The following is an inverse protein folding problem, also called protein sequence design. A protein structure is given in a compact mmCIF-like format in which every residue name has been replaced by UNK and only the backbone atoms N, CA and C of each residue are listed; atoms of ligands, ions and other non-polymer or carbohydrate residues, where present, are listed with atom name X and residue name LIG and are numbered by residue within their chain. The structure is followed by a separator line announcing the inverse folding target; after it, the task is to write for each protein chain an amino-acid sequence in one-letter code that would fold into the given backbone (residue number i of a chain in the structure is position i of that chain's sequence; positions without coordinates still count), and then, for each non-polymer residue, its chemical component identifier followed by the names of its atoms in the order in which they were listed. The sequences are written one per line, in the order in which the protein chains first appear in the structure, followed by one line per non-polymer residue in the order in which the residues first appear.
data_IF_426730786747
#
_entry.id   IF_426730786747
#
_cell.length_a   1.000
_cell.length_b   1.000
_cell.length_c   1.000
_cell.angle_alpha   90.00
_cell.angle_beta   90.00
_cell.angle_gamma   90.00
#
_symmetry.space_group_name_H-M   'P 1'
#
loop_
_entity.id
_entity.type
_entity.pdbx_description
1 polymer ?
#
# COMPACT_ATOMS: atom_id res chain seq x y z
N UNK A 1 28.74 1.45 -39.97
CA UNK A 1 28.98 2.88 -38.95
C UNK A 1 27.60 3.09 -38.14
N UNK A 2 26.86 2.61 -37.30
CA UNK A 2 25.46 2.99 -36.64
C UNK A 2 25.62 4.62 -36.43
N UNK A 3 24.95 4.99 -36.29
CA UNK A 3 24.86 6.30 -36.05
C UNK A 3 23.96 6.32 -35.57
N UNK A 4 22.96 6.39 -34.04
CA UNK A 4 21.53 5.94 -33.94
C UNK A 4 21.54 7.52 -32.91
N UNK A 5 20.77 8.69 -32.68
CA UNK A 5 20.75 9.21 -31.97
C UNK A 5 21.02 8.89 -30.62
N UNK A 6 20.94 10.05 -30.02
CA UNK A 6 21.11 9.30 -28.08
C UNK A 6 19.84 9.43 -27.77
N UNK A 7 18.72 8.64 -27.25
CA UNK A 7 17.60 8.57 -26.88
C UNK A 7 18.65 7.78 -24.95
N UNK A 8 18.51 9.07 -24.08
CA UNK A 8 18.90 9.01 -22.82
C UNK A 8 17.83 7.52 -22.28
N UNK A 9 18.11 6.55 -22.03
CA UNK A 9 17.43 5.28 -21.23
C UNK A 9 16.98 6.37 -19.98
N UNK A 10 16.23 7.16 -19.33
CA UNK A 10 15.84 7.12 -18.05
C UNK A 10 14.91 6.09 -17.59
N UNK A 11 15.79 5.09 -16.68
CA UNK A 11 15.18 4.10 -16.31
C UNK A 11 14.40 4.99 -14.55
N UNK A 12 13.30 5.14 -14.95
CA UNK A 12 12.58 5.35 -14.03
C UNK A 12 12.54 4.91 -13.25
N UNK A 13 13.62 5.03 -12.25
CA UNK A 13 13.67 4.22 -10.91
C UNK A 13 12.34 4.62 -9.71
N UNK A 14 11.73 5.37 -10.38
CA UNK A 14 10.83 6.32 -9.17
C UNK A 14 9.36 5.43 -8.71
N UNK A 15 9.49 3.97 -8.78
CA UNK A 15 8.91 3.23 -7.94
C UNK A 15 8.26 3.95 -7.15
N UNK A 16 8.08 4.79 -6.62
CA UNK A 16 6.84 4.98 -5.67
C UNK A 16 7.10 4.76 -4.44
N UNK A 17 7.99 4.54 -3.69
CA UNK A 17 8.07 5.05 -2.69
C UNK A 17 6.86 5.85 -1.66
N UNK A 18 6.45 6.89 -2.70
CA UNK A 18 5.67 7.57 -1.98
C UNK A 18 3.93 7.43 -2.06
N UNK A 19 3.74 6.69 -2.84
CA UNK A 19 2.37 6.04 -3.00
C UNK A 19 2.17 4.75 -1.81
N UNK A 20 3.18 3.95 -1.79
CA UNK A 20 2.99 3.62 -0.23
C UNK A 20 2.85 4.01 0.82
N UNK A 21 3.97 5.00 1.02
CA UNK A 21 3.88 5.61 2.53
C UNK A 21 2.20 6.60 2.43
N UNK A 22 1.65 7.28 0.98
CA UNK A 22 0.19 7.54 1.42
C UNK A 22 -0.97 6.26 1.63
N UNK A 23 -0.41 5.06 1.25
CA UNK A 23 -1.46 3.73 1.75
C UNK A 23 -1.11 3.43 3.10
N UNK A 24 -0.19 3.77 3.92
CA UNK A 24 0.43 3.91 5.07
C UNK A 24 -0.16 4.55 6.25
N UNK A 25 -1.93 4.65 6.10
CA UNK A 25 -2.38 5.57 7.36
C UNK A 25 -1.79 6.06 8.26
N UNK A 26 -1.47 7.11 8.87
CA UNK A 26 -0.88 7.94 10.47
C UNK A 26 -2.27 7.02 11.46
N UNK A 27 -1.40 5.76 12.28
CA UNK A 27 -2.62 5.16 13.19
C UNK A 27 -2.18 6.57 14.16
N UNK A 28 -1.57 7.14 14.89
CA UNK A 28 -1.77 8.18 15.55
C UNK A 28 -1.80 9.90 15.00
N UNK A 29 -2.33 10.53 15.32
CA UNK A 29 -2.47 12.08 15.37
C UNK A 29 -2.06 12.32 17.04
N UNK A 30 -0.77 13.15 16.77
CA UNK A 30 -0.40 13.71 18.37
C UNK A 30 -1.07 14.78 18.68
N UNK A 31 -2.09 14.37 19.73
CA UNK A 31 -2.84 16.00 20.60
C UNK A 31 -2.30 16.50 21.09
N UNK A 32 -1.77 17.74 21.25
CA UNK A 32 -1.94 18.88 22.20
C UNK A 32 -2.26 18.29 23.43
N UNK A 33 -1.54 18.13 24.69
CA UNK A 33 -2.08 18.10 26.06
C UNK A 33 -3.00 19.16 26.76
N UNK A 34 -4.52 18.94 26.73
CA UNK A 34 -5.27 19.59 27.12
C UNK A 34 -4.78 20.64 28.26
N UNK A 35 -5.26 21.70 28.19
CA UNK A 35 -4.84 22.53 29.83
C UNK A 35 -5.36 21.86 30.82
N UNK A 36 -3.71 21.70 31.62
CA UNK A 36 -4.60 21.04 32.98
C UNK A 36 -5.80 21.83 33.07
N UNK A 37 -6.34 21.37 34.50
CA UNK A 37 -7.97 22.00 34.60
C UNK A 37 -7.35 22.79 35.84
N UNK A 38 -7.98 24.06 35.67
CA UNK A 38 -7.82 25.26 36.42
C UNK A 38 -7.83 24.72 38.03
N UNK A 39 -7.44 24.59 39.18
CA UNK A 39 -7.59 24.38 40.39
C UNK A 39 -8.65 24.96 40.97
N UNK A 40 -9.80 23.96 41.14
CA UNK A 40 -10.84 23.89 42.03
C UNK A 40 -10.53 24.84 43.39
N UNK A 41 -11.88 26.16 43.71
CA UNK A 41 -11.54 26.58 44.48
C UNK A 41 -11.38 25.69 46.34
N UNK A 42 -11.73 24.33 45.92
CA UNK A 42 -11.46 23.70 47.25
C UNK A 42 -10.22 23.04 47.43
N UNK A 43 -9.11 23.49 46.72
CA UNK A 43 -8.05 23.51 47.26
C UNK A 43 -7.64 23.93 49.10
N UNK A 44 -8.44 25.20 49.42
CA UNK A 44 -8.36 25.80 50.30
C UNK A 44 -8.66 24.78 51.75
N UNK A 45 -9.65 24.20 52.18
CA UNK A 45 -10.41 23.44 52.54
C UNK A 45 -10.32 21.86 52.79
N UNK A 46 -9.85 21.08 51.62
CA UNK A 46 -9.33 19.97 52.01
C UNK A 46 -7.65 19.74 51.55
N UNK A 47 -7.18 21.00 51.64
CA UNK A 47 -5.50 21.11 51.15
C UNK A 47 -4.61 20.59 52.53
N UNK A 48 -4.16 18.94 51.86
CA UNK A 48 -2.87 19.12 52.31
C UNK A 48 -1.89 19.35 51.26
N UNK A 49 -1.42 20.17 51.06
CA UNK A 49 -0.14 20.93 50.27
C UNK A 49 0.40 20.03 48.94
N UNK A 50 1.68 20.08 48.35
CA UNK A 50 2.25 19.18 47.07
C UNK A 50 3.17 18.69 48.04
N UNK A 51 2.77 17.60 48.20
CA UNK A 51 2.97 16.20 48.95
C UNK A 51 3.97 15.35 47.78
N UNK A 52 5.39 15.41 47.54
CA UNK A 52 6.17 14.68 47.07
C UNK A 52 5.37 13.38 46.98
N UNK A 53 4.66 12.74 45.63
CA UNK A 53 3.55 11.97 45.78
C UNK A 53 4.88 10.63 46.02
N UNK A 54 5.13 9.60 47.60
CA UNK A 54 5.56 8.92 47.54
C UNK A 54 5.44 7.09 46.78
N UNK A 55 6.07 7.00 46.18
CA UNK A 55 5.83 5.37 45.25
C UNK A 55 4.93 4.67 46.27
N UNK A 56 5.29 4.46 47.58
CA UNK A 56 4.56 3.52 48.35
C UNK A 56 3.10 3.96 48.43
N UNK A 57 2.66 4.99 48.42
CA UNK A 57 1.45 5.80 48.63
C UNK A 57 0.54 5.43 47.27
N UNK A 58 0.97 5.74 46.35
CA UNK A 58 0.46 5.11 45.00
C UNK A 58 0.57 3.91 44.27
N UNK A 59 1.45 3.41 44.84
CA UNK A 59 1.48 1.65 44.29
C UNK A 59 1.33 0.45 45.56
N UNK A 60 1.75 1.00 47.06
CA UNK A 60 1.71 -0.19 47.82
C UNK A 60 0.73 -0.43 47.96
N UNK A 61 0.89 -1.64 49.43
CA UNK A 61 -0.72 -2.35 49.56
C UNK A 61 -1.95 -1.18 50.08
N UNK A 62 -1.43 0.16 50.59
CA UNK A 62 -2.73 1.11 51.32
C UNK A 62 -3.23 1.93 49.87
N UNK A 63 -2.63 1.90 48.04
CA UNK A 63 -2.73 2.63 47.17
C UNK A 63 -4.52 2.79 47.44
N UNK A 64 -5.41 2.11 47.72
CA UNK A 64 -7.09 1.61 47.27
C UNK A 64 -6.91 0.54 46.12
N UNK A 65 -8.30 -0.23 46.24
CA UNK A 65 -8.57 -1.29 45.29
C UNK A 65 -8.56 -0.28 44.21
N UNK A 66 -8.14 -0.89 42.74
CA UNK A 66 -8.65 -0.02 41.27
C UNK A 66 -9.47 -0.17 41.11
N UNK A 67 -10.16 1.32 40.52
CA UNK A 67 -11.35 1.72 40.30
C UNK A 67 -11.87 0.42 39.69
N UNK A 68 -13.49 0.24 40.33
CA UNK A 68 -14.11 -0.90 39.41
C UNK A 68 -15.16 -0.49 38.54
N UNK A 69 -15.07 0.75 37.99
CA UNK A 69 -15.53 1.60 37.03
C UNK A 69 -15.32 0.97 35.74
N UNK A 70 -15.86 0.18 35.05
CA UNK A 70 -15.60 -0.29 33.96
C UNK A 70 -15.87 0.88 32.92
N UNK A 71 -14.55 1.27 32.11
CA UNK A 71 -14.78 2.33 31.19
C UNK A 71 -16.32 2.74 30.15
N UNK A 72 -16.84 3.53 30.49
CA UNK A 72 -18.36 4.04 29.74
C UNK A 72 -17.80 4.31 28.42
N UNK A 73 -17.93 3.69 27.46
CA UNK A 73 -17.55 3.63 25.96
C UNK A 73 -18.12 5.57 25.61
N UNK A 74 -17.12 6.43 25.48
CA UNK A 74 -17.33 7.71 25.62
C UNK A 74 -17.63 8.02 23.76
N UNK A 75 -18.82 7.91 23.68
CA UNK A 75 -19.06 8.00 22.12
C UNK A 75 -18.49 9.33 21.50
N UNK A 76 -17.59 8.90 20.81
CA UNK A 76 -16.54 9.64 20.16
C UNK A 76 -17.82 9.63 18.69
N UNK A 77 -17.06 10.82 17.31
CA UNK A 77 -18.41 10.49 16.15
C UNK A 77 -17.15 9.81 15.66
N UNK A 78 -17.73 8.16 15.94
CA UNK A 78 -17.53 7.31 14.92
C UNK A 78 -17.97 7.22 13.48
N UNK A 79 -19.00 8.16 12.84
CA UNK A 79 -19.55 8.21 11.60
C UNK A 79 -18.23 8.64 10.51
N UNK A 80 -17.05 9.40 11.10
CA UNK A 80 -16.54 9.71 10.00
C UNK A 80 -15.67 8.46 9.99
N UNK A 81 -14.91 7.13 10.82
CA UNK A 81 -14.54 5.97 10.38
C UNK A 81 -15.23 5.28 9.89
N UNK A 82 -16.71 5.21 10.13
CA UNK A 82 -17.51 4.10 9.31
C UNK A 82 -17.96 4.24 8.16
N UNK A 83 -17.75 5.72 7.66
CA UNK A 83 -17.57 6.41 6.44
C UNK A 83 -16.29 6.26 5.32
N UNK A 84 -15.22 6.35 5.88
CA UNK A 84 -13.98 6.04 5.51
C UNK A 84 -13.99 5.01 5.13
N UNK A 85 -14.10 3.90 6.17
CA UNK A 85 -14.23 2.44 6.10
C UNK A 85 -14.89 1.62 5.16
N UNK A 86 -16.22 2.06 5.01
CA UNK A 86 -17.17 2.00 4.21
C UNK A 86 -16.80 2.52 2.46
N UNK A 87 -15.92 4.04 2.01
CA UNK A 87 -15.27 4.34 0.99
C UNK A 87 -14.04 3.58 0.86
N UNK A 88 -13.08 2.85 1.75
CA UNK A 88 -12.10 2.50 1.48
C UNK A 88 -12.42 0.86 0.44
N UNK A 89 -13.40 0.00 1.55
CA UNK A 89 -13.84 -0.98 0.77
C UNK A 89 -14.63 -0.97 -0.06
N UNK A 90 -15.05 -0.24 -0.94
CA UNK A 90 -15.81 -0.14 -2.58
C UNK A 90 -14.75 0.33 -3.17
N UNK A 91 -13.61 0.86 -3.10
CA UNK A 91 -12.46 0.90 -3.93
C UNK A 91 -11.72 -0.21 -3.74
N UNK A 92 -12.11 -1.18 -2.66
CA UNK A 92 -10.85 -2.62 -2.93
C UNK A 92 -11.79 -3.17 -3.44
N UNK A 93 -12.81 -3.03 -4.01
CA UNK A 93 -13.89 -4.29 -4.14
C UNK A 93 -13.95 -3.87 -5.53
N UNK A 94 -13.63 -2.69 -6.00
CA UNK A 94 -13.86 -1.69 -7.38
C UNK A 94 -12.19 -2.55 -8.50
N UNK A 95 -11.06 -2.35 -7.55
CA UNK A 95 -9.80 -2.78 -7.59
C UNK A 95 -9.95 -4.31 -7.62
N UNK A 96 -10.55 -4.85 -6.96
CA UNK A 96 -10.70 -6.62 -7.25
C UNK A 96 -11.08 -7.13 -8.18
N UNK A 97 -12.16 -6.23 -9.24
CA UNK A 97 -13.38 -6.36 -10.01
C UNK A 97 -12.04 -6.29 -11.35
N UNK A 98 -11.15 -5.15 -11.61
CA UNK A 98 -10.41 -4.75 -12.51
C UNK A 98 -9.53 -6.02 -12.81
N UNK A 99 -8.80 -6.63 -11.36
CA UNK A 99 -7.58 -7.36 -11.61
C UNK A 99 -8.13 -8.95 -11.97
N UNK A 100 -9.52 -8.91 -11.83
CA UNK A 100 -10.37 -10.23 -12.28
C UNK A 100 -10.26 -10.44 -13.88
N UNK A 101 -10.63 -8.78 -14.48
CA UNK A 101 -10.98 -8.64 -15.62
C UNK A 101 -9.41 -8.78 -16.40
N UNK A 102 -8.11 -8.36 -15.67
CA UNK A 102 -7.07 -8.20 -16.36
C UNK A 102 -6.60 -9.59 -16.13
N UNK A 103 -7.10 -10.68 -15.27
CA UNK A 103 -6.73 -11.95 -15.56
C UNK A 103 -7.44 -12.89 -16.25
N UNK A 104 -8.47 -12.83 -16.86
CA UNK A 104 -8.87 -13.13 -18.21
C UNK A 104 -8.66 -12.66 -18.89
N UNK A 105 -8.01 -11.24 -19.51
CA UNK A 105 -7.37 -10.87 -20.27
C UNK A 105 -6.04 -11.61 -20.41
N UNK A 106 -5.59 -11.61 -19.79
CA UNK A 106 -3.58 -12.47 -19.70
C UNK A 106 -3.86 -13.50 -19.47
N UNK A 107 -5.03 -14.79 -19.45
CA UNK A 107 -5.40 -15.91 -20.04
C UNK A 107 -5.42 -15.73 -21.48
N UNK A 108 -6.11 -15.17 -21.85
CA UNK A 108 -6.15 -15.14 -23.54
C UNK A 108 -5.28 -14.39 -23.89
N UNK A 109 -4.80 -13.43 -23.40
CA UNK A 109 -3.23 -13.15 -24.22
C UNK A 109 -1.92 -14.03 -24.35
N UNK A 110 -1.87 -14.92 -23.36
CA UNK A 110 -1.21 -16.21 -23.17
C UNK A 110 -1.45 -17.57 -24.40
N UNK A 111 -2.47 -17.32 -24.48
CA UNK A 111 -3.07 -18.54 -26.03
C UNK A 111 -3.05 -17.93 -27.23
N UNK A 112 -2.73 -16.76 -27.10
CA UNK A 112 -2.63 -15.78 -28.36
C UNK A 112 -0.94 -15.90 -28.90
N UNK A 113 -0.12 -15.61 -27.79
CA UNK A 113 1.08 -15.14 -27.44
C UNK A 113 1.84 -16.69 -27.94
N UNK A 114 1.03 -17.78 -27.46
CA UNK A 114 1.85 -19.03 -27.44
C UNK A 114 1.52 -19.74 -29.40
N UNK A 115 0.35 -19.35 -30.07
CA UNK A 115 -0.05 -19.55 -30.91
C UNK A 115 1.14 -18.81 -31.97
N UNK A 116 0.87 -17.61 -31.87
CA UNK A 116 2.09 -16.35 -32.06
C UNK A 116 3.29 -17.14 -32.39
N UNK A 117 3.78 -17.44 -31.21
CA UNK A 117 5.39 -17.97 -31.79
C UNK A 117 5.19 -19.34 -32.51
N UNK A 118 4.55 -20.62 -32.15
CA UNK A 118 4.79 -21.42 -32.83
C UNK A 118 4.60 -20.64 -34.69
N UNK A 119 3.71 -19.86 -35.31
CA UNK A 119 3.23 -19.09 -36.42
C UNK A 119 4.85 -18.65 -36.23
N UNK A 120 5.42 -18.23 -35.60
CA UNK A 120 6.53 -17.07 -35.81
C UNK A 120 7.76 -18.02 -35.72
N UNK A 121 7.74 -19.07 -35.54
CA UNK A 121 8.76 -21.01 -35.43
C UNK A 121 8.77 -21.13 -36.75
N UNK A 122 7.55 -21.67 -37.27
CA UNK A 122 7.15 -22.09 -38.75
C UNK A 122 7.50 -20.99 -40.03
N UNK A 123 7.51 -19.57 -39.60
CA UNK A 123 8.19 -18.69 -40.62
C UNK A 123 9.04 -18.69 -40.45
N UNK A 124 9.96 -18.57 -39.39
CA UNK A 124 11.31 -19.02 -39.15
C UNK A 124 12.19 -19.96 -40.21
N UNK A 125 11.40 -21.08 -39.85
CA UNK A 125 11.96 -22.33 -40.43
C UNK A 125 11.98 -22.32 -41.94
N UNK A 126 10.81 -21.58 -42.65
CA UNK A 126 10.27 -21.25 -43.52
C UNK A 126 11.33 -20.30 -44.71
N UNK A 127 11.80 -19.23 -43.78
CA UNK A 127 12.70 -18.18 -44.64
C UNK A 127 13.62 -19.13 -44.35
N UNK A 128 14.23 -19.90 -43.56
CA UNK A 128 15.21 -20.29 -43.78
C UNK A 128 15.44 -21.33 -44.43
N UNK A 129 14.73 -21.84 -44.88
CA UNK A 129 14.65 -23.00 -45.45
C UNK A 129 14.54 -22.26 -47.33
N UNK A 130 13.91 -21.20 -47.48
CA UNK A 130 14.10 -20.67 -48.33
C UNK A 130 15.67 -19.94 -48.61
N UNK A 131 16.13 -19.12 -48.06
CA UNK A 131 17.35 -19.19 -47.48
C UNK A 131 18.67 -20.16 -48.25
N UNK A 132 18.24 -21.10 -47.64
CA UNK A 132 19.42 -22.05 -48.21
C UNK A 132 19.44 -22.41 -49.59
N UNK A 133 17.98 -22.93 -49.64
CA UNK A 133 18.07 -23.23 -51.64
C UNK A 133 18.24 -22.22 -52.53
N UNK A 134 18.56 -20.90 -52.21
CA UNK A 134 19.18 -19.66 -52.94
C UNK A 134 20.34 -19.29 -52.70
N UNK A 135 20.84 -19.19 -51.42
CA UNK A 135 22.21 -19.10 -50.95
C UNK A 135 23.07 -19.36 -52.54
N UNK A 136 23.27 -20.38 -52.75
CA UNK A 136 24.13 -20.56 -53.59
C UNK A 136 23.82 -21.64 -55.14
N UNK A 137 22.37 -20.54 -55.55
CA UNK A 137 21.88 -20.98 -56.59
C UNK A 137 22.43 -20.11 -57.69
N UNK A 138 22.75 -20.50 -58.72
CA UNK A 138 23.60 -19.61 -59.77
C UNK A 138 22.50 -18.92 -60.57
N UNK A 139 23.00 -18.14 -61.24
CA UNK A 139 21.46 -17.58 -62.17
C UNK A 139 21.34 -18.31 -63.25
N UNK A 140 22.38 -18.91 -63.96
CA UNK A 140 22.50 -19.94 -64.72
C UNK A 140 21.74 -21.26 -64.49
N UNK A 141 21.84 -21.94 -63.94
CA UNK A 141 20.94 -23.33 -63.32
C UNK A 141 19.58 -23.12 -62.97
N UNK A 142 18.37 -23.00 -64.22
CA UNK A 142 17.19 -23.04 -64.30
C UNK A 142 16.96 -24.01 -63.40
#
# INVERSE_FOLDING_TARGET
MLSIWGHQLFVNGDTDHAELTEMMGDLFIGHDMPEPPKEGFFKGLFGGGSRSLDREELFGESSGRASRTVAKHIPGPNDAIRERVSSATGEVNMAHQMVVERGEKLSQLEDRTARMMSEAENFSQGAHGLMLKYKDKKWYQL
#
